data_IF_755353667179
#
_entry.id   IF_755353667179
#
_cell.length_a   1.000
_cell.length_b   1.000
_cell.length_c   1.000
_cell.angle_alpha   90.00
_cell.angle_beta   90.00
_cell.angle_gamma   90.00
#
_symmetry.space_group_name_H-M   'P 1'
#
loop_
_entity.id
_entity.type
_entity.pdbx_description
1 polymer ?
#
# COMPACT_ATOMS: atom_id res chain seq x y z
N UNK A 1 13.29 -3.70 7.27
CA UNK A 1 14.62 -3.95 7.13
C UNK A 1 14.87 -3.46 8.24
N UNK A 2 16.43 -3.89 9.22
CA UNK A 2 16.97 -3.78 10.31
C UNK A 2 18.11 -2.84 9.87
N UNK A 3 18.84 -1.86 10.91
CA UNK A 3 20.20 -1.03 11.09
C UNK A 3 20.13 -1.55 12.30
N UNK A 4 21.73 -1.48 12.19
CA UNK A 4 22.62 -1.28 13.40
C UNK A 4 23.66 -0.25 13.35
N UNK A 5 23.95 0.17 14.68
CA UNK A 5 24.97 1.69 14.60
C UNK A 5 26.69 0.96 15.01
N UNK A 6 27.39 1.06 14.03
CA UNK A 6 28.55 0.30 14.00
C UNK A 6 29.49 2.20 13.45
N UNK A 7 30.50 2.21 14.40
CA UNK A 7 31.46 3.26 14.52
C UNK A 7 30.94 4.65 13.88
N UNK A 8 29.29 5.06 14.59
CA UNK A 8 28.87 6.14 14.76
C UNK A 8 28.09 6.17 13.45
N UNK A 9 27.87 5.57 12.24
CA UNK A 9 27.30 5.06 11.34
C UNK A 9 26.54 3.89 11.08
N UNK A 10 25.33 4.32 10.55
CA UNK A 10 24.35 3.46 10.77
C UNK A 10 24.17 1.67 9.57
N UNK A 11 24.36 0.74 9.61
CA UNK A 11 24.95 -0.32 8.58
C UNK A 11 23.59 -1.19 8.78
N UNK A 12 23.16 -1.52 7.72
CA UNK A 12 21.88 -2.47 7.52
C UNK A 12 22.53 -3.51 8.04
N UNK A 13 21.77 -4.44 8.83
CA UNK A 13 22.01 -5.67 9.41
C UNK A 13 20.89 -7.22 8.42
N UNK A 14 20.18 -6.43 8.62
CA UNK A 14 19.15 -7.79 7.73
C UNK A 14 17.86 -6.73 6.91
N UNK A 15 17.17 -7.71 6.12
CA UNK A 15 16.08 -7.56 5.24
C UNK A 15 15.24 -8.10 5.45
N UNK A 16 13.65 -8.80 5.55
CA UNK A 16 12.41 -9.52 5.17
C UNK A 16 11.30 -8.36 4.28
N UNK A 17 10.84 -9.26 3.43
CA UNK A 17 10.32 -8.44 2.31
C UNK A 17 10.77 -8.00 1.49
N UNK A 18 9.93 -6.94 0.65
CA UNK A 18 10.37 -6.55 -0.37
C UNK A 18 11.14 -6.81 -1.70
N UNK A 19 10.50 -7.79 -2.21
CA UNK A 19 10.73 -8.94 -3.63
C UNK A 19 9.91 -8.26 -4.44
N UNK A 20 9.31 -7.22 -4.28
CA UNK A 20 8.16 -6.55 -5.28
C UNK A 20 7.19 -6.44 -5.22
N UNK A 21 6.20 -6.40 -6.02
CA UNK A 21 4.33 -6.77 -6.03
C UNK A 21 4.20 -7.70 -6.27
N UNK A 22 5.17 -8.43 -7.41
CA UNK A 22 4.69 -9.86 -7.81
C UNK A 22 4.77 -11.07 -6.92
N UNK A 23 5.90 -10.92 -5.94
CA UNK A 23 6.64 -11.74 -5.32
C UNK A 23 6.44 -11.46 -3.94
N UNK A 24 5.39 -10.48 -3.22
CA UNK A 24 5.46 -9.45 -2.14
C UNK A 24 5.42 -8.46 -2.12
N UNK A 25 5.38 -6.92 -1.39
CA UNK A 25 5.19 -5.63 -1.07
C UNK A 25 3.92 -6.34 -0.30
N UNK A 26 3.04 -6.98 0.40
CA UNK A 26 2.28 -7.39 1.25
C UNK A 26 1.78 -5.68 2.25
N UNK A 27 0.93 -5.26 2.39
CA UNK A 27 0.85 -4.24 2.91
C UNK A 27 1.27 -3.21 2.48
N UNK A 28 1.80 -2.89 1.17
CA UNK A 28 1.96 -2.05 0.20
C UNK A 28 0.93 -1.14 -0.44
N UNK A 29 0.99 0.11 -0.67
CA UNK A 29 -0.45 0.81 -1.65
C UNK A 29 -1.04 -0.08 -2.89
N UNK A 30 0.09 -0.70 -3.14
CA UNK A 30 -0.06 -2.01 -4.51
C UNK A 30 -1.09 -2.99 -4.01
N UNK A 31 -0.45 -3.42 -2.75
CA UNK A 31 -1.26 -4.66 -2.28
C UNK A 31 -2.87 -4.71 -1.89
N UNK A 32 -3.03 -3.38 -1.15
CA UNK A 32 -4.07 -2.67 -0.60
C UNK A 32 -5.36 -2.19 -2.07
N UNK A 33 -4.49 -2.20 -2.78
CA UNK A 33 -5.36 -1.46 -4.48
C UNK A 33 -5.23 -2.71 -4.90
N UNK A 34 -4.95 -3.82 -5.03
CA UNK A 34 -5.20 -5.23 -5.70
C UNK A 34 -6.11 -6.12 -5.21
N UNK A 35 -6.28 -6.01 -3.78
CA UNK A 35 -7.41 -6.74 -3.30
C UNK A 35 -8.96 -6.03 -3.38
N UNK A 36 -8.33 -4.82 -3.46
CA UNK A 36 -9.87 -4.07 -3.68
C UNK A 36 -10.52 -3.85 -4.79
N UNK A 37 -9.62 -3.96 -5.83
CA UNK A 37 -9.53 -4.56 -7.16
C UNK A 37 -10.33 -5.76 -7.60
N UNK A 38 -10.07 -6.94 -7.04
CA UNK A 38 -10.25 -8.20 -6.82
C UNK A 38 -11.63 -8.17 -6.82
N UNK A 39 -11.96 -7.64 -5.13
CA UNK A 39 -13.33 -7.51 -4.64
C UNK A 39 -14.25 -6.90 -6.07
N UNK A 40 -13.94 -5.56 -6.43
CA UNK A 40 -14.96 -4.70 -8.22
C UNK A 40 -14.58 -5.46 -9.10
N UNK A 41 -13.60 -6.57 -9.52
CA UNK A 41 -13.49 -7.00 -10.22
C UNK A 41 -14.73 -7.82 -10.66
N UNK A 42 -14.72 -8.75 -9.35
CA UNK A 42 -15.50 -9.96 -8.56
C UNK A 42 -17.36 -9.31 -9.20
N UNK A 43 -17.35 -8.41 -8.42
CA UNK A 43 -18.70 -7.85 -8.76
C UNK A 43 -19.09 -7.35 -10.19
N UNK A 44 -17.81 -6.69 -11.08
CA UNK A 44 -18.35 -6.43 -12.62
C UNK A 44 -18.43 -7.95 -12.90
N UNK A 45 -17.67 -8.85 -12.95
CA UNK A 45 -18.18 -10.48 -13.20
C UNK A 45 -19.69 -10.89 -13.34
N UNK A 46 -19.93 -10.83 -11.89
CA UNK A 46 -21.35 -11.01 -11.65
C UNK A 46 -22.28 -10.00 -12.41
N UNK A 47 -22.15 -8.48 -12.78
CA UNK A 47 -23.04 -7.77 -13.16
C UNK A 47 -22.90 -8.25 -14.44
N UNK A 48 -21.61 -8.49 -15.55
CA UNK A 48 -21.78 -8.87 -16.69
C UNK A 48 -22.40 -10.13 -17.10
N UNK A 49 -22.65 -10.86 -15.82
CA UNK A 49 -23.34 -12.17 -16.45
C UNK A 49 -24.83 -12.03 -16.48
N UNK A 50 -25.40 -11.35 -15.17
CA UNK A 50 -26.52 -11.03 -14.81
C UNK A 50 -27.37 -10.29 -16.33
N UNK A 51 -26.64 -9.50 -17.32
CA UNK A 51 -26.82 -9.15 -18.78
C UNK A 51 -27.82 -10.27 -19.27
N UNK A 52 -27.17 -11.59 -19.03
CA UNK A 52 -27.99 -12.45 -19.71
C UNK A 52 -29.07 -13.39 -18.54
N UNK A 53 -29.35 -13.39 -17.57
CA UNK A 53 -29.90 -13.67 -16.52
C UNK A 53 -30.93 -12.83 -16.37
N UNK A 54 -32.52 -14.05 -15.61
CA UNK A 54 -33.30 -13.14 -15.57
C UNK A 54 -33.39 -12.85 -13.79
N UNK A 55 -32.51 -12.88 -13.22
CA UNK A 55 -32.50 -13.05 -11.76
C UNK A 55 -32.44 -11.49 -11.47
N UNK A 56 -33.14 -10.97 -10.20
CA UNK A 56 -32.91 -9.72 -9.60
C UNK A 56 -31.56 -9.30 -9.47
N UNK A 57 -31.40 -7.89 -9.95
CA UNK A 57 -29.66 -7.00 -9.71
C UNK A 57 -29.70 -7.17 -7.92
N UNK A 58 -28.69 -7.12 -7.49
CA UNK A 58 -27.96 -7.14 -6.42
C UNK A 58 -27.08 -5.53 -6.70
N UNK A 59 -27.14 -5.20 -5.43
CA UNK A 59 -26.57 -3.70 -5.95
C UNK A 59 -25.12 -4.01 -5.81
N UNK A 60 -24.33 -3.16 -6.63
CA UNK A 60 -23.09 -3.22 -5.92
C UNK A 60 -22.37 -3.11 -4.46
N UNK A 61 -21.55 -3.63 -4.30
CA UNK A 61 -20.85 -2.96 -2.57
C UNK A 61 -20.55 -1.60 -2.74
N UNK A 62 -20.49 -1.05 -1.63
CA UNK A 62 -20.25 0.32 -1.64
C UNK A 62 -18.06 0.58 -1.86
N UNK A 63 -17.55 -0.61 -1.54
CA UNK A 63 -15.99 -0.31 -1.97
C UNK A 63 -15.89 -0.38 -3.25
N UNK A 64 -16.61 -1.62 -3.97
CA UNK A 64 -16.45 -1.61 -5.40
C UNK A 64 -17.09 -0.42 -6.06
N UNK A 65 -18.34 -0.20 -6.05
CA UNK A 65 -18.75 1.49 -6.31
C UNK A 65 -17.24 2.61 -5.96
N UNK A 66 -17.18 2.83 -5.22
CA UNK A 66 -15.72 3.95 -4.90
C UNK A 66 -15.07 3.73 -5.76
N UNK A 67 -14.54 2.69 -5.90
CA UNK A 67 -13.01 1.77 -6.91
C UNK A 67 -13.77 2.06 -8.27
N UNK A 68 -14.50 1.51 -8.49
CA UNK A 68 -15.07 2.15 -10.12
C UNK A 68 -14.72 3.75 -10.21
N UNK A 69 -15.53 4.52 -9.16
CA UNK A 69 -15.60 5.97 -9.26
C UNK A 69 -14.29 6.17 -9.50
N UNK A 70 -13.38 6.18 -8.13
CA UNK A 70 -11.71 6.07 -8.74
C UNK A 70 -11.21 6.57 -10.18
N UNK A 71 -11.45 5.30 -10.65
CA UNK A 71 -11.40 5.06 -12.35
C UNK A 71 -12.44 5.54 -13.40
N UNK A 72 -13.30 6.08 -12.74
CA UNK A 72 -14.43 6.69 -13.68
C UNK A 72 -13.52 7.98 -13.76
N UNK A 73 -13.34 8.83 -12.63
CA UNK A 73 -12.85 10.40 -12.42
C UNK A 73 -11.36 10.33 -13.86
N UNK A 74 -11.18 9.28 -13.78
CA UNK A 74 -9.43 9.61 -14.49
C UNK A 74 -10.02 9.05 -15.68
N UNK A 75 -10.62 7.79 -15.80
CA UNK A 75 -11.22 7.69 -17.46
C UNK A 75 -12.64 7.74 -17.74
N UNK A 76 -13.67 8.61 -17.83
CA UNK A 76 -15.25 9.56 -17.66
C UNK A 76 -15.84 8.08 -18.74
N UNK A 77 -14.95 7.63 -19.74
CA UNK A 77 -15.75 6.76 -21.02
C UNK A 77 -16.12 5.11 -20.13
N UNK A 78 -15.11 5.02 -19.34
CA UNK A 78 -15.00 3.45 -18.68
C UNK A 78 -16.53 2.84 -17.94
N UNK A 79 -16.86 2.15 -18.26
CA UNK A 79 -17.88 1.30 -18.04
C UNK A 79 -17.23 0.26 -16.92
N UNK A 80 -18.28 0.08 -15.72
CA UNK A 80 -17.96 -1.14 -14.51
C UNK A 80 -17.44 -1.86 -15.43
N UNK A 81 -18.19 -2.84 -16.85
CA UNK A 81 -17.49 -3.90 -17.43
C UNK A 81 -16.39 -3.76 -17.80
N UNK A 82 -15.91 -2.70 -18.16
CA UNK A 82 -14.44 -2.24 -19.15
C UNK A 82 -13.35 -2.36 -17.63
N UNK A 83 -14.09 -2.78 -16.37
CA UNK A 83 -12.75 -2.66 -15.45
C UNK A 83 -11.40 -2.95 -15.24
N UNK A 84 -11.44 -4.17 -15.91
CA UNK A 84 -10.31 -4.60 -16.61
C UNK A 84 -9.40 -4.27 -17.37
N UNK A 85 -9.88 -3.91 -18.28
CA UNK A 85 -9.28 -3.19 -19.53
C UNK A 85 -8.79 -1.79 -18.98
N UNK A 86 -9.92 -1.00 -18.19
CA UNK A 86 -9.36 -0.16 -18.18
C UNK A 86 -8.08 0.20 -16.76
N UNK A 87 -8.18 -0.95 -16.31
CA UNK A 87 -6.84 -0.93 -15.40
C UNK A 87 -5.85 -1.72 -16.11
N UNK A 88 -5.53 -2.17 -16.87
CA UNK A 88 -4.81 -2.79 -17.65
C UNK A 88 -4.00 -2.39 -18.79
N UNK A 89 -5.18 -2.09 -19.54
CA UNK A 89 -4.93 -1.11 -20.87
C UNK A 89 -5.78 -0.14 -21.16
N UNK A 90 -5.62 0.69 -20.51
CA UNK A 90 -6.97 1.63 -20.87
C UNK A 90 -6.68 2.46 -22.17
N UNK A 91 -8.35 2.33 -22.95
CA UNK A 91 -8.27 2.88 -24.52
C UNK A 91 -8.04 4.25 -24.71
N UNK A 92 -8.05 5.01 -23.51
CA UNK A 92 -7.74 6.52 -23.91
C UNK A 92 -5.97 6.65 -23.87
N UNK A 93 -5.22 5.65 -23.08
CA UNK A 93 -3.72 5.73 -22.97
C UNK A 93 -2.88 6.60 -24.53
N UNK A 94 -3.74 5.94 -25.94
CA UNK A 94 -3.41 6.42 -27.35
C UNK A 94 -3.50 7.90 -27.86
N UNK A 95 -4.00 9.05 -26.61
CA UNK A 95 -4.25 10.08 -27.29
C UNK A 95 -3.56 11.24 -25.92
N UNK A 96 -3.09 10.76 -24.84
CA UNK A 96 -1.94 11.42 -24.13
C UNK A 96 -0.86 11.04 -24.07
N UNK A 97 0.03 12.17 -23.57
CA UNK A 97 1.08 12.12 -23.61
C UNK A 97 1.82 10.84 -22.97
N UNK A 98 2.79 10.10 -23.95
CA UNK A 98 2.98 8.87 -22.87
C UNK A 98 4.13 8.94 -21.67
N UNK A 99 4.22 10.06 -21.33
CA UNK A 99 4.62 10.77 -19.56
C UNK A 99 3.56 10.82 -18.64
N UNK A 100 2.19 10.89 -19.23
CA UNK A 100 0.83 11.23 -18.36
C UNK A 100 0.03 9.98 -18.47
N UNK A 101 0.05 9.01 -18.36
CA UNK A 101 -0.48 8.21 -18.73
C UNK A 101 0.03 7.17 -17.32
N UNK A 102 -0.22 7.31 -16.07
CA UNK A 102 0.43 6.47 -14.88
C UNK A 102 0.33 5.18 -14.76
N UNK A 103 1.59 4.33 -14.87
CA UNK A 103 1.86 2.88 -15.07
C UNK A 103 0.82 2.20 -14.28
N UNK A 104 0.78 0.71 -14.65
CA UNK A 104 0.20 -0.09 -14.41
C UNK A 104 0.00 -0.37 -13.03
N UNK A 105 1.30 -0.49 -12.58
CA UNK A 105 1.29 -0.68 -10.95
C UNK A 105 0.71 0.71 -9.91
N UNK A 106 0.98 2.00 -10.90
CA UNK A 106 0.80 3.21 -10.07
C UNK A 106 -1.19 2.96 -9.94
N UNK A 107 -1.43 2.94 -11.31
CA UNK A 107 -3.24 3.07 -11.27
C UNK A 107 -3.67 1.85 -10.53
N UNK A 108 -2.84 0.45 -9.76
CA UNK A 108 -3.29 -0.33 -8.55
C UNK A 108 -3.08 0.17 -7.26
N UNK A 109 -1.63 0.98 -7.29
CA UNK A 109 -1.35 1.48 -5.86
C UNK A 109 -2.61 2.50 -5.98
N UNK A 110 -3.03 3.39 -6.45
CA UNK A 110 -3.85 4.71 -6.36
C UNK A 110 -5.22 4.19 -5.95
N UNK A 111 -5.36 3.03 -6.21
CA UNK A 111 -6.89 2.67 -5.32
C UNK A 111 -7.14 2.83 -4.06
N UNK A 112 -5.57 2.39 -3.14
CA UNK A 112 -5.64 2.47 -1.92
C UNK A 112 -5.57 3.73 -1.24
N UNK A 113 -5.80 4.96 -1.49
CA UNK A 113 -6.46 5.88 -1.19
C UNK A 113 -7.81 6.28 -1.22
N UNK A 114 -8.09 5.60 -1.58
CA UNK A 114 -9.80 4.90 -1.61
C UNK A 114 -10.75 4.10 -0.65
N UNK A 115 -9.56 3.12 -0.71
CA UNK A 115 -9.69 2.07 0.46
C UNK A 115 -9.63 2.79 1.96
N UNK A 116 -8.63 3.59 2.20
CA UNK A 116 -8.01 4.23 3.35
C UNK A 116 -8.86 5.27 4.21
N UNK A 117 -9.86 5.58 2.95
CA UNK A 117 -10.60 6.72 3.31
C UNK A 117 -12.35 6.12 3.62
N UNK A 118 -12.47 4.47 3.12
CA UNK A 118 -13.71 4.00 3.99
C UNK A 118 -13.38 3.19 5.32
N UNK A 119 -11.99 2.98 5.88
CA UNK A 119 -12.01 2.27 6.52
C UNK A 119 -12.66 2.54 7.88
N UNK A 120 -13.46 3.29 8.21
CA UNK A 120 -14.52 3.55 9.44
C UNK A 120 -15.92 3.28 9.16
N UNK A 121 -16.30 3.28 7.76
CA UNK A 121 -17.28 2.94 7.58
C UNK A 121 -17.86 1.67 6.51
N UNK A 122 -16.95 0.90 6.36
CA UNK A 122 -16.97 -0.52 5.16
C UNK A 122 -16.17 -1.31 5.91
N UNK A 123 -16.70 -2.21 6.23
CA UNK A 123 -16.03 -3.64 6.62
C UNK A 123 -15.45 -4.15 5.40
N UNK A 124 -15.09 -4.50 4.78
CA UNK A 124 -14.10 -4.56 3.61
C UNK A 124 -13.15 -3.98 2.88
N UNK A 125 -13.16 -2.59 3.77
CA UNK A 125 -11.72 -1.53 3.44
C UNK A 125 -11.32 -1.52 4.67
N UNK A 126 -11.77 -2.19 6.19
CA UNK A 126 -11.53 -2.17 7.33
C UNK A 126 -10.47 -3.80 7.68
N UNK A 127 -11.33 -4.78 6.84
CA UNK A 127 -10.73 -5.75 6.58
C UNK A 127 -9.27 -5.89 5.92
N UNK A 128 -9.25 -5.31 4.27
CA UNK A 128 -8.21 -5.64 3.75
C UNK A 128 -7.00 -4.61 4.22
N UNK A 129 -7.35 -2.84 4.94
CA UNK A 129 -6.07 -2.66 5.51
C UNK A 129 -6.00 -3.38 6.70
N UNK A 130 -6.37 -3.43 7.37
CA UNK A 130 -6.09 -4.54 8.88
C UNK A 130 -4.86 -5.72 8.42
N UNK A 131 -5.72 -6.21 7.49
CA UNK A 131 -4.85 -7.61 6.70
C UNK A 131 -3.31 -7.18 6.10
N UNK A 132 -2.92 -5.92 5.12
CA UNK A 132 -1.97 -5.54 4.88
C UNK A 132 -0.76 -4.88 6.65
N UNK A 133 -1.68 -4.42 7.54
CA UNK A 133 -0.81 -4.08 8.63
C UNK A 133 -0.44 -5.22 9.12
N UNK A 134 -1.24 -6.11 9.67
CA UNK A 134 -0.64 -7.61 9.93
C UNK A 134 0.77 -7.68 9.39
N UNK A 135 0.43 -8.08 7.16
CA UNK A 135 1.84 -8.37 7.36
C UNK A 135 2.66 -7.46 7.36
N UNK A 136 3.12 -6.31 7.28
CA UNK A 136 3.69 -5.84 7.69
C UNK A 136 4.26 -5.72 9.24
N UNK A 137 3.40 -6.06 10.22
CA UNK A 137 3.99 -6.35 11.23
C UNK A 137 4.64 -7.92 11.28
N UNK A 138 4.13 -8.87 10.91
CA UNK A 138 4.87 -10.34 10.67
C UNK A 138 6.26 -9.96 9.86
N UNK A 139 6.48 -8.85 9.15
CA UNK A 139 7.41 -8.77 8.45
C UNK A 139 8.58 -8.00 9.74
N UNK A 140 8.02 -6.97 10.44
CA UNK A 140 9.05 -6.64 11.75
C UNK A 140 9.13 -7.40 12.97
N UNK A 141 8.36 -8.81 13.05
CA UNK A 141 8.68 -9.35 14.08
C UNK A 141 9.39 -10.62 13.31
N UNK A 142 9.31 -10.84 12.61
CA UNK A 142 10.88 -12.07 11.96
C UNK A 142 11.89 -11.00 12.12
N UNK A 143 12.22 -9.66 11.62
CA UNK A 143 13.45 -9.04 11.91
C UNK A 143 13.86 -9.31 13.63
N UNK A 144 12.79 -8.96 14.14
CA UNK A 144 13.01 -8.58 15.75
C UNK A 144 13.58 -10.04 16.37
N UNK A 145 13.16 -10.87 15.62
CA UNK A 145 13.16 -12.28 16.63
C UNK A 145 14.74 -13.14 16.17
N UNK A 146 14.69 -12.79 14.71
CA UNK A 146 16.06 -13.50 14.12
C UNK A 146 17.16 -12.50 13.60
N UNK A 147 17.03 -11.47 14.21
CA UNK A 147 18.24 -10.54 14.67
C UNK A 147 18.86 -9.95 16.18
N UNK A 148 17.57 -10.58 16.83
CA UNK A 148 17.78 -10.30 18.39
C UNK A 148 17.81 -8.90 19.03
N UNK A 149 17.25 -8.10 18.21
CA UNK A 149 16.64 -6.50 18.68
C UNK A 149 15.67 -6.57 20.04
N UNK A 150 15.76 -5.91 20.58
CA UNK A 150 14.99 -5.63 21.83
C UNK A 150 14.11 -4.47 21.43
N UNK A 151 13.38 -4.52 21.49
CA UNK A 151 12.26 -3.63 21.19
C UNK A 151 12.28 -2.57 21.61
N UNK A 152 12.78 -2.12 22.95
CA UNK A 152 12.49 -1.34 24.56
C UNK A 152 13.59 -0.31 24.40
N UNK A 153 14.79 -0.82 23.28
CA UNK A 153 16.34 -0.15 23.08
C UNK A 153 16.61 0.13 21.48
N UNK A 154 14.77 0.07 20.97
CA UNK A 154 15.03 -0.17 19.59
C UNK A 154 14.23 1.15 18.97
N UNK A 155 14.22 1.49 17.61
CA UNK A 155 13.14 2.52 17.21
C UNK A 155 12.93 2.04 15.87
N UNK A 156 11.01 1.78 16.15
CA UNK A 156 10.33 1.66 14.47
C UNK A 156 10.64 2.63 13.50
N UNK A 157 10.93 2.70 12.23
CA UNK A 157 11.01 3.74 11.44
C UNK A 157 10.09 3.77 10.61
N UNK A 158 8.93 4.32 10.37
CA UNK A 158 8.37 3.76 9.62
C UNK A 158 8.39 5.01 8.36
N UNK A 159 8.54 4.33 7.07
CA UNK A 159 8.50 5.43 5.48
C UNK A 159 7.69 4.92 4.74
N UNK A 160 7.14 5.66 3.91
CA UNK A 160 6.72 5.69 2.29
C UNK A 160 5.23 6.10 2.47
N UNK A 161 4.76 6.53 1.23
CA UNK A 161 3.70 7.33 0.81
C UNK A 161 2.45 6.33 1.60
N UNK A 162 2.17 5.39 2.31
CA UNK A 162 1.13 5.09 2.87
C UNK A 162 1.47 5.76 4.32
N UNK A 163 2.93 5.65 4.64
CA UNK A 163 2.97 6.05 6.23
C UNK A 163 2.40 7.62 6.42
N UNK A 164 1.90 8.05 5.37
CA UNK A 164 1.06 9.62 5.55
C UNK A 164 -0.04 9.64 6.17
N UNK A 165 -0.52 8.08 5.93
CA UNK A 165 -2.29 8.06 6.46
C UNK A 165 -1.88 7.17 8.03
N UNK A 166 -2.21 8.14 8.98
CA UNK A 166 -2.20 7.80 10.49
C UNK A 166 -3.03 7.32 10.65
N UNK A 167 -4.22 6.47 10.38
CA UNK A 167 -4.68 5.38 10.65
C UNK A 167 -4.41 4.06 10.63
N UNK A 168 -3.59 3.99 9.57
CA UNK A 168 -2.60 3.15 8.40
C UNK A 168 -1.85 2.38 9.71
N UNK A 169 -0.67 3.94 10.11
CA UNK A 169 0.67 3.78 11.07
C UNK A 169 -0.07 3.47 12.26
N UNK A 170 -1.18 3.88 13.10
CA UNK A 170 -1.93 3.00 13.95
C UNK A 170 -2.23 1.63 13.93
N UNK A 171 -3.08 1.11 13.14
CA UNK A 171 -2.82 -0.22 12.69
C UNK A 171 -1.48 -1.11 12.35
N UNK A 172 -0.67 -0.69 12.03
CA UNK A 172 0.78 -1.28 11.93
C UNK A 172 1.12 -0.99 13.17
N UNK A 173 1.35 -0.21 13.91
CA UNK A 173 2.08 -0.13 15.29
C UNK A 173 1.37 -1.18 16.17
N UNK A 174 -0.10 -1.14 15.74
CA UNK A 174 -1.01 -1.85 16.84
C UNK A 174 -0.95 -3.73 16.72
N UNK A 175 -0.45 -3.42 15.62
CA UNK A 175 -0.30 -5.04 15.13
C UNK A 175 0.85 -5.49 15.49
N UNK A 176 2.08 -4.74 15.49
CA UNK A 176 3.47 -4.92 15.85
C UNK A 176 3.54 -4.90 17.52
N UNK A 177 2.72 -4.49 17.89
CA UNK A 177 2.03 -4.35 19.87
C UNK A 177 1.56 -5.74 20.05
N UNK A 178 0.49 -5.76 19.56
CA UNK A 178 -0.42 -7.46 19.66
C UNK A 178 0.45 -8.72 19.62
N UNK A 179 1.32 -8.57 18.61
CA UNK A 179 2.70 -9.71 18.64
C UNK A 179 3.55 -9.42 19.28
N UNK A 180 3.48 -8.42 20.40
CA UNK A 180 4.43 -8.43 21.72
C UNK A 180 5.56 -7.59 21.79
N UNK A 181 5.72 -7.09 20.40
CA UNK A 181 6.75 -6.18 20.43
C UNK A 181 6.72 -4.53 20.41
N UNK A 182 6.90 -3.81 21.79
CA UNK A 182 6.68 -1.95 21.95
C UNK A 182 8.11 -1.43 21.85
N UNK A 183 7.98 -1.30 21.33
CA UNK A 183 9.34 -0.26 20.57
C UNK A 183 9.95 0.92 21.33
N UNK A 184 10.72 1.59 21.60
CA UNK A 184 11.09 2.61 22.42
C UNK A 184 10.72 3.95 21.87
N UNK A 185 10.75 3.65 20.60
CA UNK A 185 10.18 5.27 19.64
C UNK A 185 9.75 4.65 18.77
N UNK A 186 8.70 5.27 18.03
CA UNK A 186 7.89 5.41 16.56
C UNK A 186 8.19 6.19 15.86
N UNK A 187 8.72 6.12 14.90
CA UNK A 187 9.54 6.97 14.11
C UNK A 187 9.03 7.26 12.22
N UNK A 188 8.27 8.58 12.12
CA UNK A 188 7.85 8.39 10.84
C UNK A 188 8.25 9.24 10.09
N UNK A 189 9.09 9.06 9.22
CA UNK A 189 9.73 9.79 7.94
C UNK A 189 8.75 10.14 6.63
N UNK A 190 8.67 11.18 6.86
CA UNK A 190 7.79 12.26 5.71
C UNK A 190 8.90 12.05 4.41
N UNK A 191 9.65 12.21 3.92
CA UNK A 191 10.27 12.21 2.95
C UNK A 191 11.68 11.78 3.12
N UNK A 192 11.63 10.64 3.03
CA UNK A 192 13.08 10.06 3.09
C UNK A 192 13.85 9.81 2.10
N UNK A 193 13.47 9.88 0.72
CA UNK A 193 14.24 10.20 -0.39
C UNK A 193 15.00 11.58 -0.36
N UNK A 194 14.00 12.16 0.08
CA UNK A 194 14.83 14.13 0.01
C UNK A 194 15.31 13.85 1.50
N UNK A 195 15.48 13.55 2.01
CA UNK A 195 16.44 13.31 3.49
C UNK A 195 17.80 12.64 3.21
N UNK A 196 17.50 11.79 2.45
CA UNK A 196 18.67 10.96 2.31
C UNK A 196 19.76 11.32 0.84
N UNK A 197 18.84 12.38 0.41
CA UNK A 197 19.60 13.15 -0.93
C UNK A 197 20.37 13.96 -0.04
N UNK A 198 19.52 14.93 0.83
CA UNK A 198 20.25 15.82 1.65
C UNK A 198 21.21 15.46 2.50
N UNK A 199 21.49 14.54 3.14
CA UNK A 199 22.61 13.94 3.67
C UNK A 199 23.35 13.76 2.86
N UNK A 200 23.48 12.72 1.89
CA UNK A 200 24.31 12.40 0.99
C UNK A 200 25.10 13.68 0.59
N UNK A 201 24.17 14.86 0.18
CA UNK A 201 25.21 16.17 -0.18
C UNK A 201 25.43 16.45 0.60
N UNK A 202 25.51 16.67 2.10
CA UNK A 202 26.33 17.08 3.21
C UNK A 202 27.21 15.97 3.47
N UNK A 203 27.56 14.81 3.59
CA UNK A 203 28.72 14.42 3.82
C UNK A 203 29.83 14.00 2.47
N UNK A 204 29.42 14.26 1.61
CA UNK A 204 30.31 14.36 0.33
C UNK A 204 31.06 16.09 0.65
N UNK A 205 30.40 16.87 0.84
CA UNK A 205 30.82 19.05 1.56
C UNK A 205 31.87 18.21 2.32
N UNK A 206 31.85 17.51 3.49
CA UNK A 206 32.67 17.53 4.56
C UNK A 206 33.81 16.33 4.29
N UNK A 207 33.69 15.78 3.10
CA UNK A 207 35.23 14.99 2.80
C UNK A 207 35.78 16.39 1.63
N UNK A 208 35.46 17.20 1.48
CA UNK A 208 36.44 18.26 0.76
C UNK A 208 37.26 19.18 1.22
#
# INVERSE_FOLDING_TARGET
MSFQKENGAFVRSSRAGGWGHLLGDDGSGYSIGREALRLALRESDVCSMRKYSSAAAQPTSQLAEAVFDHFKEQFPKSKLEDLLSTVMMPKSASQQPKDAVMDRTSRIAGVAKTVLAMVETNADADRIVAAGADKLAELAALLVLHQGIEPSKASLVLAGGLMQDEGYRRRIVGSVEKAGYKFQHVEVVDQPAMNGARFLLRSAQMLQ
#
